data_IF_361884236061
#
_entry.id   IF_361884236061
#
_cell.length_a   1.000
_cell.length_b   1.000
_cell.length_c   1.000
_cell.angle_alpha   90.00
_cell.angle_beta   90.00
_cell.angle_gamma   90.00
#
_symmetry.space_group_name_H-M   'P 1'
#
loop_
_entity.id
_entity.type
_entity.pdbx_description
1 polymer ?
#
# COMPACT_ATOMS: atom_id res chain seq x y z
N UNK A 1 -2.64 -16.91 8.22
CA UNK A 1 -3.62 -16.04 8.19
C UNK A 1 -4.93 -17.02 7.55
N UNK A 2 -5.79 -17.35 8.49
CA UNK A 2 -7.18 -17.78 8.28
C UNK A 2 -7.97 -17.62 7.07
N UNK A 3 -8.32 -18.70 6.24
CA UNK A 3 -9.26 -18.31 5.32
C UNK A 3 -10.28 -16.84 4.81
N UNK A 4 -10.95 -16.70 5.93
CA UNK A 4 -11.40 -15.51 5.92
C UNK A 4 -10.81 -14.57 6.14
N UNK A 5 -9.72 -14.02 6.51
CA UNK A 5 -9.14 -12.49 6.34
C UNK A 5 -8.23 -13.43 5.25
N UNK A 6 -8.28 -14.37 4.70
CA UNK A 6 -7.48 -14.32 2.49
C UNK A 6 -8.16 -14.02 2.00
N UNK A 7 -9.69 -14.10 2.52
CA UNK A 7 -11.05 -13.58 1.46
C UNK A 7 -11.15 -12.33 1.35
N UNK A 8 -10.69 -11.53 3.02
CA UNK A 8 -11.52 -10.48 2.93
C UNK A 8 -9.95 -9.35 2.27
N UNK A 9 -8.73 -9.51 2.62
CA UNK A 9 -7.58 -9.12 1.80
C UNK A 9 -7.48 -9.14 0.37
N UNK A 10 -7.96 -10.20 -0.63
CA UNK A 10 -8.22 -10.72 -1.60
C UNK A 10 -9.31 -9.54 -2.38
N UNK A 11 -10.71 -9.72 -1.74
CA UNK A 11 -11.62 -9.03 -2.31
C UNK A 11 -10.72 -7.00 -2.34
N UNK A 12 -10.89 -6.80 -1.03
CA UNK A 12 -10.21 -5.24 -0.66
C UNK A 12 -9.15 -5.31 -1.43
N UNK A 13 -8.02 -5.84 -1.97
CA UNK A 13 -6.97 -5.61 -3.46
C UNK A 13 -7.79 -5.37 -4.50
N UNK A 14 -8.59 -6.06 -4.63
CA UNK A 14 -9.57 -6.13 -6.14
C UNK A 14 -10.17 -4.88 -6.32
N UNK A 15 -10.56 -4.23 -5.27
CA UNK A 15 -11.90 -3.24 -4.96
C UNK A 15 -10.79 -1.82 -5.01
N UNK A 16 -9.75 -2.13 -4.27
CA UNK A 16 -9.04 -0.77 -4.22
C UNK A 16 -7.62 -0.43 -5.70
N UNK A 17 -7.22 -1.44 -5.56
CA UNK A 17 -6.76 -1.40 -6.89
C UNK A 17 -7.16 -0.91 -8.30
N UNK A 18 -8.45 -1.18 -8.75
CA UNK A 18 -9.48 -1.46 -9.37
C UNK A 18 -9.49 0.13 -9.23
N UNK A 19 -9.92 0.62 -8.49
CA UNK A 19 -10.46 2.53 -8.12
C UNK A 19 -9.65 3.05 -7.96
N UNK A 20 -7.97 2.85 -7.96
CA UNK A 20 -6.99 3.31 -8.03
C UNK A 20 -6.31 3.21 -9.31
N UNK A 21 -6.75 2.45 -10.48
CA UNK A 21 -6.66 2.40 -11.64
C UNK A 21 -7.55 3.74 -12.09
N UNK A 22 -8.53 3.13 -12.09
CA UNK A 22 -9.92 4.20 -12.07
C UNK A 22 -9.14 5.90 -11.44
N UNK A 23 -8.71 6.32 -11.37
CA UNK A 23 -8.61 7.65 -10.28
C UNK A 23 -7.24 8.38 -10.95
N UNK A 24 -5.86 7.09 -10.78
CA UNK A 24 -5.22 7.66 -11.71
C UNK A 24 -5.32 8.02 -12.89
N UNK A 25 -5.02 9.23 -13.62
CA UNK A 25 -4.51 9.68 -14.92
C UNK A 25 -3.85 9.30 -15.60
N UNK A 26 -3.40 7.94 -15.45
CA UNK A 26 -2.14 7.17 -16.25
C UNK A 26 -2.16 5.84 -16.63
N UNK A 27 -2.07 5.40 -17.48
CA UNK A 27 -2.00 3.51 -16.95
C UNK A 27 -1.29 3.03 -16.10
N UNK A 28 -2.42 2.21 -15.50
CA UNK A 28 -2.24 1.40 -14.25
C UNK A 28 -2.27 -0.13 -15.14
N UNK A 29 -1.12 -1.23 -14.40
CA UNK A 29 -1.22 -2.52 -14.84
C UNK A 29 -1.44 -2.97 -13.36
N UNK A 30 -2.35 -3.91 -13.66
CA UNK A 30 -2.85 -5.09 -12.20
C UNK A 30 -2.18 -6.30 -12.70
N UNK A 31 -0.82 -7.03 -12.22
CA UNK A 31 -0.58 -7.67 -11.86
C UNK A 31 -1.92 -8.73 -11.75
N UNK A 32 -2.29 -9.97 -12.81
CA UNK A 32 -3.14 -11.41 -11.83
C UNK A 32 -2.47 -12.10 -10.78
N UNK A 33 -3.61 -12.81 -10.21
CA UNK A 33 -3.43 -14.17 -9.58
C UNK A 33 -3.03 -14.86 -10.24
N UNK A 34 -1.41 -15.09 -10.61
CA UNK A 34 -1.29 -16.46 -11.29
C UNK A 34 -1.08 -17.48 -10.15
N UNK A 35 -1.10 -18.98 -10.39
CA UNK A 35 -1.26 -19.85 -9.28
C UNK A 35 -0.02 -20.29 -8.99
N UNK A 36 1.21 -19.39 -8.91
CA UNK A 36 2.64 -19.63 -9.04
C UNK A 36 3.57 -18.13 -8.38
N UNK A 37 3.02 -17.50 -8.52
CA UNK A 37 3.33 -15.75 -7.88
C UNK A 37 2.45 -14.87 -7.25
N UNK A 38 3.54 -14.27 -5.98
CA UNK A 38 3.00 -13.60 -5.72
C UNK A 38 1.76 -12.71 -5.22
N UNK A 39 1.15 -12.18 -4.30
CA UNK A 39 0.00 -10.89 -4.41
C UNK A 39 0.09 -9.86 -5.08
N UNK A 40 -1.40 -10.56 -6.07
CA UNK A 40 -1.46 -8.92 -6.90
C UNK A 40 -0.95 -7.62 -6.74
N UNK A 41 -0.36 -6.74 -7.23
CA UNK A 41 0.02 -5.53 -7.34
C UNK A 41 -0.73 -4.79 -8.10
N UNK A 42 -0.63 -3.25 -8.45
CA UNK A 42 -0.76 -2.30 -9.32
C UNK A 42 0.12 -1.65 -9.89
N UNK A 43 0.76 -0.96 -10.71
CA UNK A 43 1.81 -0.38 -11.14
C UNK A 43 1.59 0.32 -12.57
N UNK A 44 2.48 1.52 -12.26
CA UNK A 44 2.38 2.65 -13.51
C UNK A 44 4.12 2.86 -13.71
N UNK A 45 4.12 3.73 -14.52
CA UNK A 45 5.41 4.45 -14.97
C UNK A 45 4.64 6.06 -14.67
N UNK A 46 5.65 6.69 -14.14
CA UNK A 46 5.95 8.21 -14.11
C UNK A 46 6.47 8.64 -15.66
N UNK A 47 6.33 10.09 -15.14
CA UNK A 47 6.37 11.03 -15.97
C UNK A 47 8.57 10.91 -16.17
N UNK A 48 9.03 10.51 -15.57
CA UNK A 48 10.64 10.45 -15.75
C UNK A 48 10.83 9.03 -15.73
N UNK A 49 9.64 8.61 -16.36
CA UNK A 49 9.85 6.71 -17.08
C UNK A 49 10.30 5.76 -15.97
N UNK A 50 10.17 5.81 -14.50
CA UNK A 50 10.69 5.22 -13.67
C UNK A 50 8.77 4.62 -13.00
N UNK A 51 9.08 3.09 -13.12
CA UNK A 51 8.14 1.55 -12.86
C UNK A 51 7.83 1.99 -11.10
N UNK A 52 6.73 2.83 -10.62
CA UNK A 52 6.25 2.62 -9.48
C UNK A 52 5.30 1.02 -9.31
N UNK A 53 4.75 1.05 -7.84
CA UNK A 53 3.76 0.37 -7.63
C UNK A 53 3.12 0.55 -6.44
N UNK A 54 2.17 -0.27 -6.18
CA UNK A 54 1.40 0.15 -4.89
C UNK A 54 0.97 -1.36 -4.39
N UNK A 55 1.35 -2.17 -3.27
CA UNK A 55 1.07 -3.60 -2.72
C UNK A 55 0.37 -3.16 -1.72
N UNK A 56 -0.75 -3.94 -1.07
CA UNK A 56 -1.70 -4.38 -0.03
C UNK A 56 -1.37 -5.41 0.03
N UNK A 57 -0.93 -5.85 1.44
CA UNK A 57 -0.77 -7.23 2.33
C UNK A 57 -1.62 -6.78 3.62
N UNK A 58 -1.21 -8.17 4.21
CA UNK A 58 -1.96 -8.18 5.37
C UNK A 58 -0.54 -7.70 6.52
N UNK A 59 -0.25 -6.99 7.51
CA UNK A 59 0.67 -6.65 8.05
C UNK A 59 0.69 -7.44 9.55
N UNK A 60 -1.02 -7.43 10.06
CA UNK A 60 -1.20 -8.74 11.24
C UNK A 60 -2.27 -9.60 10.77
N UNK A 61 -2.80 -10.61 10.82
CA UNK A 61 -4.01 -11.07 10.78
C UNK A 61 -3.86 -12.59 11.80
N UNK A 62 -5.45 -13.35 12.25
CA UNK A 62 -5.54 -14.23 12.91
C UNK A 62 -5.28 -15.42 12.00
N UNK A 63 -4.81 -16.75 12.90
CA UNK A 63 -4.63 -17.53 12.26
C UNK A 63 -5.09 -18.94 13.00
N UNK A 64 -4.97 -20.11 12.57
CA UNK A 64 -4.90 -20.98 13.06
C UNK A 64 -4.16 -21.27 14.89
N UNK A 65 -3.24 -20.32 15.12
CA UNK A 65 -2.32 -20.41 16.49
C UNK A 65 -2.73 -18.93 17.55
N UNK A 66 -3.74 -18.21 16.33
CA UNK A 66 -3.68 -16.89 17.32
C UNK A 66 -4.71 -16.49 16.69
N UNK A 67 -6.26 -16.93 17.22
CA UNK A 67 -7.53 -16.74 16.27
C UNK A 67 -7.65 -15.00 16.40
N UNK A 68 -7.23 -14.56 17.76
CA UNK A 68 -7.25 -13.60 18.18
C UNK A 68 -6.70 -12.28 17.65
N UNK A 69 -5.87 -12.44 16.58
CA UNK A 69 -4.50 -11.62 16.52
C UNK A 69 -5.21 -10.63 15.88
N UNK A 70 -5.09 -9.57 16.17
CA UNK A 70 -5.44 -8.02 15.26
C UNK A 70 -5.23 -8.68 13.86
N UNK A 71 -6.58 -8.24 12.93
CA UNK A 71 -6.28 -7.85 11.56
C UNK A 71 -6.41 -6.57 11.00
N UNK A 72 -4.96 -6.45 10.31
CA UNK A 72 -4.61 -4.92 10.25
C UNK A 72 -4.04 -4.96 8.88
N UNK A 73 -3.74 -4.27 7.82
CA UNK A 73 -3.22 -4.15 6.88
C UNK A 73 -2.36 -2.85 6.63
N UNK A 74 -1.30 -3.40 6.00
CA UNK A 74 -0.32 -2.21 4.63
C UNK A 74 -0.38 -2.19 3.81
N UNK A 75 -0.69 -1.24 3.45
CA UNK A 75 -0.08 -0.50 2.25
C UNK A 75 1.13 0.01 2.03
N UNK A 76 1.79 -0.06 0.77
CA UNK A 76 2.78 -0.24 0.56
C UNK A 76 3.38 0.12 -1.39
N UNK A 77 3.75 1.75 -0.94
CA UNK A 77 4.31 1.94 -2.49
C UNK A 77 5.62 1.83 -2.46
N UNK A 78 6.21 1.46 -3.48
CA UNK A 78 8.01 1.41 -4.13
C UNK A 78 9.04 0.61 -3.31
N UNK A 79 8.17 0.43 -1.71
CA UNK A 79 8.74 -0.38 -0.44
C UNK A 79 9.38 -1.82 -0.85
N UNK A 80 10.56 -1.99 -0.61
CA UNK A 80 11.23 -3.48 -1.54
C UNK A 80 11.25 -3.43 -2.92
N UNK A 81 11.42 -2.61 -3.85
CA UNK A 81 11.24 -2.77 -4.71
C UNK A 81 11.81 -3.75 -5.80
N UNK A 82 13.52 -3.95 -5.28
CA UNK A 82 14.14 -5.13 -6.05
C UNK A 82 13.40 -6.36 -5.66
N UNK A 83 12.56 -6.70 -5.07
CA UNK A 83 11.71 -8.33 -5.23
C UNK A 83 10.78 -8.32 -6.20
N UNK A 84 10.89 -6.83 -7.29
CA UNK A 84 9.72 -6.71 -8.60
C UNK A 84 10.58 -6.73 -9.24
N UNK A 85 11.34 -8.10 -10.35
CA UNK A 85 11.49 -8.49 -11.05
C UNK A 85 10.68 -8.89 -12.48
N UNK A 86 9.69 -9.19 -11.79
CA UNK A 86 8.64 -9.70 -12.82
C UNK A 86 7.89 -8.62 -13.73
N UNK A 87 7.44 -7.43 -13.00
CA UNK A 87 6.38 -6.13 -13.60
C UNK A 87 6.65 -6.01 -14.95
N UNK A 88 8.20 -5.57 -14.91
CA UNK A 88 9.04 -5.33 -16.24
C UNK A 88 8.43 -5.63 -17.33
N UNK A 89 8.24 -6.76 -17.25
CA UNK A 89 7.80 -7.29 -18.98
C UNK A 89 6.34 -6.81 -19.48
N UNK A 90 7.05 -5.59 -20.06
CA UNK A 90 5.64 -5.14 -21.08
C UNK A 90 5.34 -3.25 -20.74
N UNK A 91 6.12 -2.75 -19.80
CA UNK A 91 6.04 -1.42 -19.51
C UNK A 91 7.46 -0.98 -20.09
N UNK A 92 7.63 -0.14 -21.10
CA UNK A 92 8.83 0.79 -21.29
C UNK A 92 8.98 2.03 -20.36
N UNK A 93 9.95 1.50 -19.20
CA UNK A 93 10.60 2.48 -18.53
C UNK A 93 12.04 2.39 -18.30
N UNK A 94 12.99 3.42 -17.18
CA UNK A 94 14.49 3.59 -17.47
C UNK A 94 14.73 2.23 -15.52
N UNK A 95 13.76 1.82 -15.17
CA UNK A 95 13.92 0.66 -14.10
C UNK A 95 12.75 1.59 -12.96
N UNK A 96 13.06 0.34 -11.71
CA UNK A 96 12.00 1.11 -10.47
C UNK A 96 12.05 2.33 -10.02
N UNK A 97 11.36 3.15 -9.91
CA UNK A 97 11.72 4.21 -8.60
C UNK A 97 12.01 4.09 -7.43
N UNK A 98 13.03 4.49 -7.15
CA UNK A 98 13.89 4.29 -6.04
C UNK A 98 14.13 5.61 -4.83
N UNK A 99 13.29 6.58 -5.61
CA UNK A 99 13.72 7.96 -5.42
C UNK A 99 12.76 7.97 -3.66
N UNK A 100 11.41 7.55 -3.90
CA UNK A 100 10.72 7.60 -2.74
C UNK A 100 10.18 5.93 -2.57
N UNK A 101 9.53 6.06 -1.44
CA UNK A 101 8.69 5.03 -0.94
C UNK A 101 7.49 5.31 0.39
N UNK A 102 6.63 4.90 0.41
CA UNK A 102 5.76 5.07 1.18
C UNK A 102 4.88 3.48 2.07
N UNK A 103 4.78 3.36 3.44
CA UNK A 103 3.81 2.72 3.75
C UNK A 103 2.32 3.35 4.90
N UNK A 104 1.86 2.46 4.66
CA UNK A 104 0.61 2.93 5.56
C UNK A 104 -0.14 1.77 6.13
N UNK A 105 0.42 1.76 7.42
CA UNK A 105 -0.82 0.31 8.48
C UNK A 105 -2.56 0.98 8.85
N UNK A 106 -3.18 0.42 8.41
CA UNK A 106 -4.39 0.68 8.78
C UNK A 106 -5.35 -0.15 8.86
N UNK A 107 -6.51 -0.08 9.34
CA UNK A 107 -7.58 -1.27 9.48
C UNK A 107 -8.07 -1.90 8.32
N UNK A 108 -8.61 -2.64 7.55
CA UNK A 108 -9.29 -2.99 6.94
C UNK A 108 -10.27 -2.35 6.24
N UNK A 109 -11.37 -1.63 6.82
CA UNK A 109 -12.53 -0.89 7.00
C UNK A 109 -11.55 0.61 6.79
N UNK A 110 -10.48 1.10 6.14
CA UNK A 110 -10.00 2.19 6.20
C UNK A 110 -9.52 2.31 4.57
N UNK A 111 -9.04 1.11 3.97
CA UNK A 111 -8.52 1.18 3.27
C UNK A 111 -8.79 1.85 2.11
N UNK A 112 -10.43 1.80 1.91
CA UNK A 112 -11.15 2.76 0.90
C UNK A 112 -10.85 4.16 0.72
N UNK A 113 -10.93 4.55 2.32
CA UNK A 113 -11.62 5.54 2.61
C UNK A 113 -9.87 6.50 2.41
N UNK A 114 -8.73 5.71 1.83
CA UNK A 114 -7.16 6.60 2.27
C UNK A 114 -6.90 6.43 0.23
N UNK A 115 -7.96 6.15 -0.27
CA UNK A 115 -8.18 6.37 -1.76
C UNK A 115 -7.34 7.45 -2.62
N UNK A 116 -8.33 8.38 -1.71
CA UNK A 116 -8.25 9.99 -3.10
C UNK A 116 -6.86 10.26 -1.71
N UNK A 117 -6.66 10.09 -0.65
CA UNK A 117 -5.16 10.95 -0.27
C UNK A 117 -4.01 9.91 -1.03
N UNK A 118 -4.08 8.75 -1.17
CA UNK A 118 -3.22 7.78 -1.68
C UNK A 118 -2.69 8.45 -2.99
N UNK A 119 -3.52 8.63 -3.96
CA UNK A 119 -3.91 9.11 -5.23
C UNK A 119 -3.13 10.42 -5.10
N UNK A 120 -3.45 11.52 -4.38
CA UNK A 120 -3.09 12.83 -4.10
C UNK A 120 -1.56 12.47 -3.54
N UNK A 121 -1.05 11.98 -2.71
CA UNK A 121 0.34 11.46 -2.50
C UNK A 121 1.09 11.31 -3.29
N UNK A 122 0.77 10.31 -4.30
CA UNK A 122 1.37 9.81 -5.92
C UNK A 122 1.65 10.73 -6.83
N UNK A 123 0.46 11.70 -6.45
CA UNK A 123 0.72 12.87 -7.54
C UNK A 123 1.23 14.00 -7.19
N UNK A 124 1.20 14.28 -5.67
CA UNK A 124 2.45 14.94 -5.38
C UNK A 124 3.81 14.90 -5.63
N UNK A 125 4.32 13.58 -5.01
CA UNK A 125 5.45 12.72 -5.45
C UNK A 125 6.11 12.88 -6.75
N UNK A 126 5.00 12.89 -7.88
CA UNK A 126 5.05 12.88 -9.76
C UNK A 126 5.56 14.60 -9.84
N UNK A 127 4.58 15.22 -9.31
CA UNK A 127 5.25 17.16 -9.04
C UNK A 127 5.97 17.60 -8.58
N UNK A 128 6.42 16.77 -7.71
CA UNK A 128 7.65 17.53 -6.86
C UNK A 128 6.39 18.48 -5.71
N UNK A 129 5.18 18.72 -5.55
CA UNK A 129 4.70 19.47 -5.36
C UNK A 129 3.69 18.93 -4.04
N UNK A 130 3.89 19.66 -2.50
CA UNK A 130 2.90 19.24 -1.76
C UNK A 130 1.63 19.63 -1.29
N UNK A 131 1.64 20.98 -2.36
CA UNK A 131 0.24 21.70 -2.18
C UNK A 131 -1.09 20.77 -2.85
N UNK A 132 -0.20 19.43 -3.65
CA UNK A 132 -1.45 18.88 -4.01
C UNK A 132 -2.04 17.86 -3.23
N UNK A 133 -1.39 17.43 -2.04
CA UNK A 133 -1.76 16.44 -1.21
C UNK A 133 -3.17 16.76 -0.41
N UNK A 134 -4.27 16.06 -0.52
CA UNK A 134 -5.12 16.21 0.48
C UNK A 134 -4.76 15.94 1.68
N UNK A 135 -5.70 16.77 2.42
CA UNK A 135 -6.05 15.92 4.10
C UNK A 135 -5.97 14.51 3.82
N UNK A 136 -5.47 13.56 4.97
CA UNK A 136 -5.74 12.09 5.76
C UNK A 136 -7.72 12.61 5.42
N UNK A 137 -8.20 11.44 5.21
CA UNK A 137 -9.80 11.17 5.64
C UNK A 137 -10.00 10.51 6.86
N UNK A 138 -8.54 9.57 7.89
CA UNK A 138 -8.68 9.02 9.11
C UNK A 138 -7.22 10.38 9.93
N UNK A 139 -7.13 10.19 11.16
CA UNK A 139 -5.81 10.80 12.18
C UNK A 139 -4.99 9.32 11.62
N UNK A 140 -3.95 9.96 11.46
CA UNK A 140 -2.55 9.10 11.46
C UNK A 140 -1.45 9.35 11.71
N UNK A 141 -0.36 9.04 12.04
CA UNK A 141 0.82 9.35 12.71
C UNK A 141 1.87 8.68 11.86
N UNK A 142 3.05 9.91 11.31
CA UNK A 142 4.49 9.02 10.57
C UNK A 142 5.19 8.40 11.68
N UNK A 143 5.05 7.28 11.56
CA UNK A 143 6.73 6.80 12.74
C UNK A 143 7.86 7.73 12.18
N UNK A 144 8.11 8.52 13.60
CA UNK A 144 9.41 9.45 12.95
C UNK A 144 10.50 8.24 12.74
N UNK A 145 11.42 7.72 11.93
CA UNK A 145 12.52 6.88 11.84
C UNK A 145 13.73 7.34 12.93
N UNK A 146 14.39 6.47 13.45
CA UNK A 146 15.72 7.23 14.07
C UNK A 146 16.35 7.86 13.00
N UNK A 147 16.52 7.04 11.33
CA UNK A 147 17.41 7.43 10.46
C UNK A 147 16.46 7.59 9.00
N UNK A 148 16.13 9.12 8.60
CA UNK A 148 15.75 8.98 7.35
C UNK A 148 14.43 9.87 7.17
N UNK A 149 13.89 9.29 5.82
CA UNK A 149 12.61 10.89 5.71
C UNK A 149 11.12 9.64 6.13
N UNK A 150 10.51 10.61 6.79
CA UNK A 150 8.95 10.20 7.42
C UNK A 150 8.40 9.27 5.88
N UNK A 151 8.91 8.13 5.68
CA UNK A 151 7.96 6.90 4.60
C UNK A 151 6.67 5.73 5.25
N UNK A 152 6.62 5.91 6.98
CA UNK A 152 5.72 5.13 7.45
C UNK A 152 5.08 5.82 8.24
N UNK A 153 3.48 5.42 8.26
CA UNK A 153 2.50 5.86 9.23
C UNK A 153 1.52 4.64 9.38
N UNK A 154 0.94 5.12 10.43
CA UNK A 154 -0.13 4.31 11.29
C UNK A 154 -1.36 5.59 11.48
N UNK A 155 -2.58 4.26 11.33
CA UNK A 155 -3.46 4.76 11.33
C UNK A 155 -4.17 5.35 13.26
N UNK A 156 -4.74 5.72 13.54
CA UNK A 156 -4.31 5.84 15.26
C UNK A 156 -5.42 4.88 15.53
N UNK A 157 -6.24 4.13 15.08
CA UNK A 157 -7.10 3.02 15.32
C UNK A 157 -6.32 1.74 15.04
N UNK A 158 -5.55 1.43 14.05
CA UNK A 158 -4.35 0.39 13.92
C UNK A 158 -3.51 0.46 15.16
N UNK A 159 -3.02 1.73 15.37
CA UNK A 159 -1.75 2.19 16.24
C UNK A 159 -2.54 1.34 17.89
N UNK A 160 -3.66 1.49 17.94
CA UNK A 160 -3.90 1.76 19.17
C UNK A 160 -4.59 0.09 19.24
N UNK A 161 -5.33 -0.35 17.98
CA UNK A 161 -5.47 -2.01 18.09
C UNK A 161 -4.03 -2.89 18.35
N UNK A 162 -2.68 -2.34 17.72
CA UNK A 162 -1.69 -2.91 17.79
C UNK A 162 -1.08 -3.28 19.36
N UNK A 163 -0.76 -1.61 20.00
CA UNK A 163 -0.01 -1.73 21.12
C UNK A 163 -1.12 -2.08 22.59
N UNK A 164 -2.40 -1.98 22.33
CA UNK A 164 -3.43 -2.41 23.31
C UNK A 164 -3.04 -4.16 23.36
N UNK A 165 -2.37 -4.71 22.41
CA UNK A 165 -2.45 -6.01 22.69
C UNK A 165 -1.29 -5.92 23.07
N UNK A 166 0.22 -5.18 23.33
CA UNK A 166 1.21 -5.84 24.07
C UNK A 166 1.01 -5.36 25.38
N UNK A 167 -0.37 -4.74 25.83
CA UNK A 167 -0.45 -4.39 27.43
C UNK A 167 -1.62 -5.85 28.30
N UNK A 168 -1.47 -6.73 27.77
CA UNK A 168 -2.04 -7.82 28.47
C UNK A 168 -1.58 -9.34 28.28
#
# INVERSE_FOLDING_TARGET
>A
MNPEAKQIVSELRREFYSLFAATMNVPVKITGASYSSNSPIASWVDNKQRLNYVNVYAYTAPDELIPLRPFILRLAINKSAGRIAIVTKGQECRGMNRVWDFELTLLPGEILDFLPWIVSLVKAYDKNSLSLLQPPPHPFEFIVPTVGLLNEAWTEKAWMLTNSTILN
#
